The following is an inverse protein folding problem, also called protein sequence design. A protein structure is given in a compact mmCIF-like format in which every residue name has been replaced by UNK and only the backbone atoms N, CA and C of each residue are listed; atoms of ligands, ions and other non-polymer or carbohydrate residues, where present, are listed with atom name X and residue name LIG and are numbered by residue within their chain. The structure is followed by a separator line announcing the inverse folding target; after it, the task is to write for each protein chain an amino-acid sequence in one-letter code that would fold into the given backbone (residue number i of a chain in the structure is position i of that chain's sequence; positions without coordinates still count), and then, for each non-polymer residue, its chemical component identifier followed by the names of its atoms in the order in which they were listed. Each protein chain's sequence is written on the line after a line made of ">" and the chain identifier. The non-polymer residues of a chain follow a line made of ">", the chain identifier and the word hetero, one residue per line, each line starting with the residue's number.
data_IF_803429451960
#
_entry.id   IF_803429451960
#
_cell.length_a   1.000
_cell.length_b   1.000
_cell.length_c   1.000
_cell.angle_alpha   90.00
_cell.angle_beta   90.00
_cell.angle_gamma   90.00
#
_symmetry.space_group_name_H-M   'P 1'
#
loop_
_entity.id
_entity.type
_entity.pdbx_description
1 polymer ?
#
# COMPACT_ATOMS: atom_id res chain seq x y z
N UNK A 1 -11.71 -18.70 -8.40
CA UNK A 1 -11.45 -18.41 -6.81
C UNK A 1 -12.63 -18.98 -6.34
N UNK A 2 -12.74 -19.45 -5.05
CA UNK A 2 -13.28 -20.22 -4.50
C UNK A 2 -14.60 -19.14 -4.06
N UNK A 3 -15.49 -19.76 -3.29
CA UNK A 3 -16.77 -18.91 -2.34
C UNK A 3 -16.39 -18.48 -1.27
N UNK A 4 -15.10 -19.25 -0.82
CA UNK A 4 -14.61 -18.36 0.31
C UNK A 4 -13.84 -16.96 0.07
N UNK A 5 -13.39 -16.82 -0.96
CA UNK A 5 -12.13 -16.03 -1.70
C UNK A 5 -13.52 -15.12 -2.14
N UNK A 6 -14.27 -15.45 -3.00
CA UNK A 6 -15.56 -14.13 -3.43
C UNK A 6 -16.05 -13.67 -2.06
N UNK A 7 -16.47 -13.78 -0.89
CA UNK A 7 -16.70 -13.60 0.34
C UNK A 7 -16.01 -12.46 1.44
N UNK A 8 -14.84 -13.15 0.79
CA UNK A 8 -13.66 -12.19 1.75
C UNK A 8 -13.74 -11.11 0.78
N UNK A 9 -13.48 -11.05 -0.69
CA UNK A 9 -13.51 -9.83 -1.61
C UNK A 9 -14.47 -8.93 -1.77
N UNK A 10 -15.88 -9.45 -1.54
CA UNK A 10 -17.12 -8.84 -1.14
C UNK A 10 -17.04 -7.93 0.39
N UNK A 11 -16.53 -9.06 1.17
CA UNK A 11 -16.92 -8.07 2.48
C UNK A 11 -15.43 -7.03 2.73
N UNK A 12 -14.32 -6.93 1.97
CA UNK A 12 -13.51 -6.40 2.03
C UNK A 12 -14.16 -4.31 0.77
N UNK A 13 -14.81 -5.14 -0.27
CA UNK A 13 -15.24 -3.83 -0.86
C UNK A 13 -16.12 -3.24 -0.10
N UNK A 14 -17.09 -4.13 0.95
CA UNK A 14 -18.34 -3.13 1.85
C UNK A 14 -17.53 -2.31 2.98
N UNK A 15 -16.32 -2.69 3.45
CA UNK A 15 -15.96 -2.29 4.31
C UNK A 15 -14.68 -0.61 3.72
N UNK A 16 -14.16 -1.10 2.81
CA UNK A 16 -13.62 0.33 2.02
C UNK A 16 -14.93 1.23 1.71
N UNK A 17 -16.38 1.08 1.30
CA UNK A 17 -17.17 1.54 1.05
C UNK A 17 -17.43 2.53 2.25
N UNK A 18 -17.33 1.83 3.05
CA UNK A 18 -17.98 2.25 4.32
C UNK A 18 -17.12 3.21 5.27
N UNK A 19 -15.40 2.88 4.69
CA UNK A 19 -15.22 3.83 5.31
C UNK A 19 -14.63 5.18 4.19
N UNK A 20 -15.10 4.71 3.14
CA UNK A 20 -15.21 6.44 2.33
C UNK A 20 -15.84 6.97 2.30
N UNK A 21 -17.25 6.59 2.81
CA UNK A 21 -18.47 7.23 3.20
C UNK A 21 -17.85 7.75 4.94
N UNK A 22 -17.03 7.13 5.58
CA UNK A 22 -17.00 7.69 7.05
C UNK A 22 -16.17 8.95 7.02
N UNK A 23 -15.18 8.73 6.09
CA UNK A 23 -14.34 9.85 5.59
C UNK A 23 -14.72 11.18 5.21
N UNK A 24 -16.09 11.24 4.23
CA UNK A 24 -16.65 11.94 4.15
C UNK A 24 -17.12 13.16 4.94
N UNK A 25 -17.54 12.50 5.53
CA UNK A 25 -18.79 13.09 6.76
C UNK A 25 -17.77 13.28 8.09
N UNK A 26 -16.68 12.83 8.59
CA UNK A 26 -15.69 12.84 9.70
C UNK A 26 -15.30 14.15 9.52
N UNK A 27 -15.02 14.58 11.00
CA UNK A 27 -14.32 16.22 11.19
C UNK A 27 -12.41 15.97 10.61
N UNK A 28 -11.98 16.67 10.14
CA UNK A 28 -10.34 16.76 9.85
C UNK A 28 -9.30 15.90 10.39
N UNK A 29 -9.61 15.67 12.22
CA UNK A 29 -8.77 15.44 13.12
C UNK A 29 -9.25 13.78 12.52
N UNK A 30 -10.37 13.31 12.28
CA UNK A 30 -10.60 12.08 12.50
C UNK A 30 -10.22 11.60 11.09
N UNK A 31 -10.28 12.50 10.29
CA UNK A 31 -10.34 12.08 8.60
C UNK A 31 -9.00 11.62 8.18
N UNK A 32 -7.98 11.60 9.03
CA UNK A 32 -6.30 11.65 8.96
C UNK A 32 -6.22 10.05 8.81
N UNK A 33 -7.21 9.47 10.09
CA UNK A 33 -7.00 7.98 11.02
C UNK A 33 -8.06 7.17 10.01
N UNK A 34 -8.70 7.82 9.50
CA UNK A 34 -9.91 6.80 8.79
C UNK A 34 -9.32 6.42 7.35
N UNK A 35 -8.41 7.86 6.74
CA UNK A 35 -7.63 7.66 5.62
C UNK A 35 -6.66 6.63 5.40
N UNK A 36 -5.63 6.70 6.32
CA UNK A 36 -4.98 5.71 7.13
C UNK A 36 -5.58 4.06 6.78
N UNK A 37 -6.63 3.87 7.68
CA UNK A 37 -7.21 2.75 7.52
C UNK A 37 -7.85 2.59 5.82
N UNK A 38 -8.19 2.94 5.32
CA UNK A 38 -9.14 2.76 4.44
C UNK A 38 -7.58 2.60 3.24
N UNK A 39 -6.42 3.15 3.28
CA UNK A 39 -5.39 2.39 2.48
C UNK A 39 -4.96 1.19 2.93
N UNK A 40 -5.02 0.90 4.12
CA UNK A 40 -4.33 -0.31 4.13
C UNK A 40 -5.06 -1.57 3.53
N UNK A 41 -6.75 -1.09 3.96
CA UNK A 41 -7.57 -2.13 3.46
C UNK A 41 -7.58 -2.38 1.87
N UNK A 42 -7.44 -1.12 1.05
CA UNK A 42 -6.90 -0.53 -0.13
C UNK A 42 -5.84 -1.65 -1.01
N UNK A 43 -4.68 -1.54 0.00
CA UNK A 43 -3.66 -2.37 -0.45
C UNK A 43 -3.72 -3.87 -0.09
N UNK A 44 -4.48 -4.25 0.88
CA UNK A 44 -4.84 -5.56 1.07
C UNK A 44 -5.69 -6.30 0.25
N UNK A 45 -6.76 -5.45 -0.50
CA UNK A 45 -7.71 -5.18 -1.59
C UNK A 45 -6.66 -6.37 -2.99
N UNK A 46 -5.86 -4.96 -3.58
CA UNK A 46 -4.68 -5.34 -4.51
C UNK A 46 -4.21 -6.65 -4.21
N UNK A 47 -3.28 -6.53 -3.13
CA UNK A 47 -3.01 -8.20 -3.26
C UNK A 47 -3.69 -9.51 -2.84
N UNK A 48 -5.05 -9.58 -2.45
CA UNK A 48 -5.80 -10.67 -2.87
C UNK A 48 -6.42 -10.74 -4.16
N UNK A 49 -6.38 -9.95 -4.76
CA UNK A 49 -6.70 -9.71 -6.24
C UNK A 49 -5.86 -10.23 -7.12
N UNK A 50 -4.50 -9.64 -6.85
CA UNK A 50 -2.95 -10.82 -7.36
C UNK A 50 -2.97 -11.97 -7.10
N UNK A 51 -2.88 -12.04 -5.60
CA UNK A 51 -3.04 -13.86 -5.22
C UNK A 51 -4.36 -14.50 -6.06
N UNK A 52 -5.22 -14.04 -5.84
CA UNK A 52 -6.82 -15.08 -6.03
C UNK A 52 -6.73 -15.07 -8.15
N UNK A 53 -6.11 -14.32 -8.60
CA UNK A 53 -6.13 -14.56 -10.10
C UNK A 53 -4.92 -14.63 -10.58
N UNK A 54 -3.44 -14.49 -9.81
CA UNK A 54 -2.28 -15.57 -9.82
C UNK A 54 -2.02 -16.74 -10.18
N UNK A 55 -3.07 -17.53 -9.20
CA UNK A 55 -2.98 -18.97 -8.90
C UNK A 55 -3.85 -19.21 -9.31
N UNK A 56 -4.34 -18.44 -10.78
CA UNK A 56 -5.40 -19.25 -12.35
C UNK A 56 -4.60 -18.92 -13.38
N UNK A 57 -3.30 -18.86 -12.87
CA UNK A 57 -2.89 -18.70 -14.85
C UNK A 57 -1.31 -19.04 -14.51
N UNK A 58 -1.06 -21.25 -14.57
CA UNK A 58 -0.09 -21.79 -14.22
C UNK A 58 1.29 -21.06 -14.65
N UNK A 59 1.81 -20.13 -14.16
CA UNK A 59 3.60 -19.86 -14.48
C UNK A 59 4.45 -20.20 -13.62
N UNK A 60 4.97 -21.65 -14.53
CA UNK A 60 6.42 -22.34 -14.70
C UNK A 60 7.11 -22.26 -13.47
N UNK A 61 7.87 -22.99 -12.44
CA UNK A 61 9.07 -22.80 -11.94
C UNK A 61 9.75 -22.41 -13.09
N UNK A 62 10.07 -21.15 -12.81
CA UNK A 62 11.20 -20.78 -14.20
C UNK A 62 12.28 -20.68 -13.10
N UNK A 63 13.11 -21.03 -12.92
CA UNK A 63 14.48 -21.50 -12.05
C UNK A 63 14.72 -20.07 -11.82
N UNK A 64 14.89 -19.94 -10.11
CA UNK A 64 15.76 -18.59 -9.59
C UNK A 64 16.94 -18.94 -9.69
N UNK A 65 17.59 -18.84 -10.81
CA UNK A 65 19.32 -19.18 -11.15
C UNK A 65 19.95 -18.11 -11.94
N UNK A 66 19.23 -17.05 -11.75
CA UNK A 66 20.46 -16.08 -12.71
C UNK A 66 20.02 -14.32 -12.29
N UNK A 67 20.11 -13.92 -11.24
CA UNK A 67 20.30 -12.50 -10.96
C UNK A 67 21.83 -11.99 -10.08
N UNK A 68 22.72 -11.93 -10.95
CA UNK A 68 24.32 -12.06 -10.52
C UNK A 68 24.43 -11.08 -9.32
N UNK A 69 25.26 -11.37 -8.48
CA UNK A 69 26.28 -10.28 -8.32
C UNK A 69 25.90 -8.98 -8.54
N UNK A 70 26.26 -7.88 -7.45
CA UNK A 70 27.01 -6.66 -7.60
C UNK A 70 26.49 -5.38 -8.41
N UNK A 71 25.53 -4.77 -7.54
CA UNK A 71 25.57 -3.19 -7.44
C UNK A 71 25.17 -2.61 -6.14
N UNK A 72 26.63 -2.33 -5.38
CA UNK A 72 26.94 -1.58 -4.32
C UNK A 72 26.66 -0.16 -5.28
N UNK A 73 25.23 0.79 -4.66
CA UNK A 73 25.23 1.91 -5.16
C UNK A 73 24.97 2.40 -3.82
N UNK A 74 26.15 3.66 -3.42
CA UNK A 74 26.18 4.25 -2.17
C UNK A 74 25.25 5.22 -2.08
N UNK A 75 24.64 5.12 -0.84
CA UNK A 75 23.68 5.94 -0.24
C UNK A 75 24.68 7.69 -0.25
N UNK A 76 24.01 8.29 -1.22
CA UNK A 76 24.28 9.65 -1.88
C UNK A 76 23.39 10.37 -0.15
N UNK A 77 23.78 10.74 0.48
CA UNK A 77 23.69 11.38 1.95
C UNK A 77 23.24 13.02 1.64
N UNK A 78 22.61 13.66 0.99
CA UNK A 78 22.04 15.05 0.47
C UNK A 78 21.70 15.53 1.38
N UNK A 79 21.94 15.79 2.54
CA UNK A 79 22.33 17.05 3.68
C UNK A 79 22.06 18.47 3.64
N UNK A 80 20.54 18.52 2.72
CA UNK A 80 20.30 20.01 2.32
C UNK A 80 20.67 20.89 3.87
N UNK A 81 21.43 21.51 3.77
CA UNK A 81 21.88 22.48 5.05
C UNK A 81 20.77 23.61 5.10
N UNK A 82 19.76 23.70 6.03
CA UNK A 82 18.94 24.37 6.61
C UNK A 82 19.46 25.42 7.38
N UNK A 83 19.70 27.11 6.50
CA UNK A 83 20.40 27.91 7.05
C UNK A 83 19.10 28.95 7.83
N UNK A 84 19.80 29.00 8.95
CA UNK A 84 18.76 29.72 9.95
C UNK A 84 19.07 31.39 9.77
N UNK A 85 18.83 32.12 9.16
CA UNK A 85 18.83 33.54 9.75
C UNK A 85 18.18 33.51 10.76
N UNK A 86 18.89 33.82 12.35
CA UNK A 86 18.12 34.60 13.49
C UNK A 86 18.56 36.20 13.59
N UNK A 87 17.58 36.84 14.23
CA UNK A 87 18.01 37.91 14.63
C UNK A 87 17.81 38.99 13.49
N UNK A 88 17.24 40.49 13.93
CA UNK A 88 16.43 41.02 15.32
C UNK A 88 15.55 42.19 14.52
N UNK A 89 14.88 42.95 15.17
CA UNK A 89 14.31 43.72 16.39
C UNK A 89 12.75 44.07 16.61
#
# INVERSE_FOLDING_TARGET
>A
MSEEQKRFVSNLKRKLSTFAQAISVAEPGHRVLLKHEHTKLSMLQSLAYAEFFSASTGVVDGDRSDYGSDHESEASNDNDSISFESESE
#
